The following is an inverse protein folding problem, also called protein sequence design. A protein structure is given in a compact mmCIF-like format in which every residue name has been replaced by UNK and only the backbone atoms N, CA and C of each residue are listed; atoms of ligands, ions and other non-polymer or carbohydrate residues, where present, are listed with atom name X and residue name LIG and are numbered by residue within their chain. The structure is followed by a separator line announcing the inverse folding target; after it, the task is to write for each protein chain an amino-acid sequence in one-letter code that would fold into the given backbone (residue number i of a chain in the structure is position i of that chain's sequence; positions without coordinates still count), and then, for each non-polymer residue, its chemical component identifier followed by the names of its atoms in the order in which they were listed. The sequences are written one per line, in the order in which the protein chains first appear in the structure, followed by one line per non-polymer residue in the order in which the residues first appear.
data_IF_291237363936
#
_entry.id   IF_291237363936
#
_cell.length_a   1.000
_cell.length_b   1.000
_cell.length_c   1.000
_cell.angle_alpha   90.00
_cell.angle_beta   90.00
_cell.angle_gamma   90.00
#
_symmetry.space_group_name_H-M   'P 1'
#
loop_
_entity.id
_entity.type
_entity.pdbx_description
1 polymer ?
#
# COMPACT_ATOMS: atom_id res chain seq x y z
N UNK A 1 -48.71 -5.07 15.86
CA UNK A 1 -48.50 -4.67 13.95
C UNK A 1 -47.33 -4.18 13.88
N UNK A 2 -46.33 -4.76 13.19
CA UNK A 2 -45.52 -5.91 13.15
C UNK A 2 -44.14 -5.80 13.74
N UNK A 3 -43.40 -6.86 13.91
CA UNK A 3 -42.09 -7.45 14.09
C UNK A 3 -41.42 -7.11 12.40
N UNK A 4 -40.14 -6.75 12.59
CA UNK A 4 -38.58 -7.50 12.82
C UNK A 4 -37.62 -7.09 13.33
N UNK A 5 -36.64 -7.86 14.00
CA UNK A 5 -35.70 -7.56 14.27
C UNK A 5 -34.71 -8.00 13.24
N UNK A 6 -33.46 -6.80 13.68
CA UNK A 6 -32.29 -7.34 12.43
C UNK A 6 -31.47 -6.75 13.66
N UNK A 7 -30.59 -7.68 14.31
CA UNK A 7 -29.06 -7.45 14.77
C UNK A 7 -28.21 -7.04 13.54
N UNK A 8 -27.83 -6.17 13.41
CA UNK A 8 -26.72 -6.00 12.50
C UNK A 8 -25.64 -6.21 13.29
N UNK A 9 -24.38 -7.02 12.62
CA UNK A 9 -23.21 -7.47 13.22
C UNK A 9 -22.98 -5.97 12.98
N UNK A 10 -22.03 -5.95 14.67
CA UNK A 10 -21.07 -5.08 15.45
C UNK A 10 -20.08 -4.89 13.95
N UNK A 11 -20.12 -4.38 12.55
CA UNK A 11 -19.28 -4.28 11.58
C UNK A 11 -17.72 -3.58 12.59
N UNK A 12 -16.69 -4.22 12.72
CA UNK A 12 -15.45 -4.16 13.34
C UNK A 12 -15.06 -2.70 12.69
N UNK A 13 -15.32 -1.51 13.41
CA UNK A 13 -14.54 -0.10 12.97
C UNK A 13 -13.15 -0.23 12.91
N UNK A 14 -12.73 -0.49 11.58
CA UNK A 14 -11.65 -0.39 11.43
C UNK A 14 -10.46 1.02 11.88
N UNK A 15 -9.79 0.70 12.47
CA UNK A 15 -9.14 1.94 13.22
C UNK A 15 -8.45 2.20 12.34
N UNK A 16 -8.68 3.38 11.29
CA UNK A 16 -8.17 3.76 10.22
C UNK A 16 -7.01 5.01 11.10
N UNK A 17 -6.03 4.27 12.03
CA UNK A 17 -4.67 5.81 11.81
C UNK A 17 -4.07 5.90 10.43
N UNK A 18 -3.82 6.39 10.47
CA UNK A 18 -3.34 7.06 8.84
C UNK A 18 -1.98 6.65 9.22
N UNK A 19 -1.25 5.99 8.45
CA UNK A 19 0.09 5.48 8.20
C UNK A 19 0.86 7.17 7.69
N UNK A 20 1.65 7.47 8.44
CA UNK A 20 2.44 9.03 7.72
C UNK A 20 3.32 9.18 8.03
N UNK A 21 4.15 8.57 6.88
CA UNK A 21 6.06 8.52 6.48
C UNK A 21 6.15 10.09 6.03
N UNK A 22 6.97 10.66 6.52
CA UNK A 22 8.25 11.21 5.78
C UNK A 22 9.02 10.67 5.00
N UNK A 23 8.98 11.37 3.64
CA UNK A 23 9.78 10.34 2.40
C UNK A 23 9.89 11.82 1.51
N UNK A 24 11.23 11.30 0.90
CA UNK A 24 11.75 11.99 -0.88
C UNK A 24 10.83 11.56 -1.94
N UNK A 25 10.20 12.31 -2.75
CA UNK A 25 9.55 12.09 -4.23
C UNK A 25 10.38 12.65 -5.16
N UNK A 26 10.62 11.63 -6.55
CA UNK A 26 10.95 12.49 -7.39
C UNK A 26 9.83 13.27 -8.32
N UNK A 27 9.99 14.65 -8.44
CA UNK A 27 8.64 14.38 -9.13
C UNK A 27 8.85 15.25 -10.82
N UNK A 28 8.61 14.39 -12.00
CA UNK A 28 8.86 13.92 -13.14
C UNK A 28 7.98 15.60 -13.71
N UNK A 29 8.68 16.39 -14.17
CA UNK A 29 8.36 17.58 -14.83
C UNK A 29 7.98 17.25 -16.20
N UNK A 30 8.60 16.45 -17.05
CA UNK A 30 8.81 16.31 -17.95
C UNK A 30 8.94 14.36 -18.08
N UNK A 31 8.53 13.68 -19.16
CA UNK A 31 8.32 12.70 -19.24
C UNK A 31 8.10 12.03 -20.90
N UNK A 32 8.73 11.17 -21.41
CA UNK A 32 7.95 10.58 -22.67
C UNK A 32 6.53 10.17 -22.97
N UNK A 33 6.72 10.69 -23.98
CA UNK A 33 5.15 10.23 -24.15
C UNK A 33 4.59 8.65 -24.28
N UNK A 34 5.54 7.64 -24.35
CA UNK A 34 5.13 6.76 -24.41
C UNK A 34 6.80 5.79 -23.68
N UNK A 35 6.33 4.79 -22.67
CA UNK A 35 4.84 4.40 -22.89
C UNK A 35 3.98 4.75 -21.34
N UNK A 36 4.77 6.10 -20.74
CA UNK A 36 3.71 6.53 -19.62
C UNK A 36 2.85 7.23 -19.73
N UNK A 37 2.26 7.82 -21.26
CA UNK A 37 0.63 7.94 -21.73
C UNK A 37 -0.39 6.99 -21.44
N UNK A 38 0.57 5.73 -21.89
CA UNK A 38 -0.38 4.13 -22.08
C UNK A 38 -0.88 3.80 -20.56
N UNK A 39 -0.30 4.26 -19.60
CA UNK A 39 -0.60 3.41 -18.21
C UNK A 39 -1.22 4.34 -17.81
N UNK A 40 -2.17 3.48 -16.86
CA UNK A 40 -3.58 3.38 -15.50
C UNK A 40 -2.95 4.10 -14.56
N UNK A 41 -1.63 4.41 -14.59
CA UNK A 41 -1.04 4.80 -12.86
C UNK A 41 0.09 6.15 -13.12
N UNK A 42 -0.32 6.82 -12.58
CA UNK A 42 0.41 8.66 -12.37
C UNK A 42 2.18 8.32 -11.59
N UNK A 43 2.53 7.24 -11.21
CA UNK A 43 3.29 7.29 -10.71
C UNK A 43 3.97 5.76 -10.02
N UNK A 44 5.49 5.42 -9.46
CA UNK A 44 6.26 4.24 -9.47
C UNK A 44 6.23 4.55 -7.83
N UNK A 45 5.56 3.57 -6.97
CA UNK A 45 6.84 3.35 -6.07
C UNK A 45 7.75 1.99 -5.80
N UNK A 46 9.05 2.96 -5.56
CA UNK A 46 9.55 1.95 -5.52
C UNK A 46 10.07 0.54 -4.19
N UNK A 47 9.88 -0.57 -4.73
CA UNK A 47 10.05 -1.47 -3.11
C UNK A 47 11.38 -1.85 -3.12
N UNK A 48 12.68 -1.27 -3.72
CA UNK A 48 13.53 -2.13 -3.94
C UNK A 48 14.80 -1.57 -2.78
N UNK A 49 15.80 -2.45 -2.81
CA UNK A 49 17.05 -2.38 -1.39
C UNK A 49 17.71 -0.78 -1.75
N UNK A 50 17.46 -0.31 -0.24
CA UNK A 50 17.88 1.34 -0.47
C UNK A 50 19.28 1.45 -0.86
N UNK A 51 20.12 0.40 -0.97
CA UNK A 51 21.41 0.70 -1.72
C UNK A 51 21.25 1.04 -3.18
N UNK A 52 20.00 1.28 -3.96
CA UNK A 52 19.69 1.44 -4.96
C UNK A 52 19.32 2.07 -5.13
N UNK A 53 18.86 3.36 -4.27
CA UNK A 53 18.06 4.42 -4.49
C UNK A 53 19.11 5.67 -4.30
N UNK A 54 18.85 7.11 -4.62
CA UNK A 54 19.80 8.19 -4.89
C UNK A 54 20.38 8.31 -3.24
N UNK A 55 19.40 8.19 -2.81
CA UNK A 55 20.29 8.32 -0.78
C UNK A 55 18.78 7.12 -0.04
N UNK A 56 19.29 6.82 1.05
CA UNK A 56 17.87 6.26 2.04
C UNK A 56 16.48 6.90 2.39
N UNK A 57 16.24 8.78 2.19
CA UNK A 57 15.27 8.87 2.44
C UNK A 57 14.35 8.54 1.13
N UNK A 58 14.65 8.59 -0.57
CA UNK A 58 13.59 7.90 -1.29
C UNK A 58 13.86 6.79 -1.40
N UNK A 59 14.25 5.58 -0.46
CA UNK A 59 13.78 4.25 0.11
C UNK A 59 12.55 3.91 0.92
N UNK A 60 11.21 4.33 0.01
CA UNK A 60 9.96 4.07 0.61
C UNK A 60 9.85 3.10 1.63
N UNK A 61 9.80 1.84 1.74
CA UNK A 61 10.28 0.51 2.12
C UNK A 61 11.18 1.37 3.76
N UNK A 62 12.64 1.37 3.34
CA UNK A 62 13.47 1.81 4.51
C UNK A 62 12.92 2.69 5.53
N UNK A 63 11.84 3.91 5.02
CA UNK A 63 11.43 5.31 5.45
C UNK A 63 10.10 4.43 6.47
N UNK A 64 9.81 3.57 5.87
CA UNK A 64 8.16 3.05 6.65
C UNK A 64 8.86 1.76 7.74
N UNK A 65 9.92 1.34 7.37
CA UNK A 65 10.32 0.38 8.59
C UNK A 65 10.89 1.49 9.62
N UNK A 66 11.64 2.49 9.39
CA UNK A 66 12.00 3.16 10.18
C UNK A 66 10.89 3.90 10.99
N UNK A 67 10.48 4.25 10.35
CA UNK A 67 8.81 5.29 11.06
C UNK A 67 8.57 4.36 12.29
N UNK A 68 8.66 2.94 12.37
CA UNK A 68 8.31 1.81 13.59
C UNK A 68 6.62 1.66 13.16
N UNK A 69 6.37 1.71 11.78
CA UNK A 69 5.33 1.77 11.23
C UNK A 69 4.79 0.17 11.19
N UNK A 70 6.02 -0.49 10.55
CA UNK A 70 6.07 -2.00 10.00
C UNK A 70 6.34 -3.07 11.36
N UNK A 71 6.13 -3.74 11.97
CA UNK A 71 6.11 -4.72 12.64
C UNK A 71 7.71 -5.58 12.36
N UNK A 72 7.70 -6.09 11.07
CA UNK A 72 8.39 -6.72 10.75
C UNK A 72 8.98 -6.39 9.30
N UNK A 73 10.26 -5.64 9.38
CA UNK A 73 10.60 -5.54 8.39
C UNK A 73 11.06 -6.38 6.43
N UNK A 74 9.55 -6.54 6.46
CA UNK A 74 9.26 -7.23 5.28
C UNK A 74 8.09 -7.01 4.44
N UNK A 75 7.29 -6.69 3.30
CA UNK A 75 6.33 -6.81 2.91
C UNK A 75 5.89 -7.95 1.90
N UNK A 76 4.75 -8.01 1.97
CA UNK A 76 4.14 -9.38 1.36
C UNK A 76 3.44 -8.87 -0.13
N UNK A 77 3.13 -9.49 -1.15
CA UNK A 77 2.06 -9.19 -1.73
C UNK A 77 1.12 -10.60 -2.26
N UNK A 78 -0.22 -10.04 -2.84
CA UNK A 78 -0.97 -11.16 -2.92
C UNK A 78 -1.45 -10.50 -4.59
N UNK A 79 -1.73 -11.22 -5.19
CA UNK A 79 -2.72 -10.91 -6.71
C UNK A 79 -3.79 -11.83 -6.79
N UNK A 80 -4.73 -10.65 -6.74
CA UNK A 80 -5.50 -11.85 -7.05
C UNK A 80 -6.04 -11.83 -8.43
N UNK A 81 -6.89 -13.02 -9.17
CA UNK A 81 -7.31 -12.77 -10.31
C UNK A 81 -8.42 -11.78 -10.37
N UNK A 82 -9.07 -11.70 -9.43
CA UNK A 82 -10.11 -10.82 -9.82
C UNK A 82 -11.60 -11.64 -9.40
N UNK A 83 -11.12 -12.95 -9.46
CA UNK A 83 -12.57 -14.43 -8.90
C UNK A 83 -13.23 -13.82 -7.14
N UNK A 84 -14.35 -13.70 -7.15
CA UNK A 84 -15.22 -14.12 -6.33
C UNK A 84 -14.85 -12.94 -5.38
N UNK A 85 -14.44 -11.13 -6.43
CA UNK A 85 -14.20 -10.39 -5.26
C UNK A 85 -13.32 -10.04 -4.58
N UNK A 86 -12.12 -11.16 -5.34
CA UNK A 86 -10.82 -10.69 -4.17
C UNK A 86 -10.23 -9.80 -4.75
N UNK A 87 -9.50 -8.90 -3.96
CA UNK A 87 -8.71 -7.76 -3.96
C UNK A 87 -7.23 -8.14 -4.21
N UNK A 88 -6.47 -7.45 -5.08
CA UNK A 88 -5.01 -7.43 -5.04
C UNK A 88 -4.48 -6.07 -4.04
N UNK A 89 -3.57 -7.06 -3.29
CA UNK A 89 -2.93 -6.43 -1.91
C UNK A 89 -1.62 -6.32 -1.46
N UNK A 90 -1.21 -5.51 -1.16
CA UNK A 90 0.25 -5.35 -0.73
C UNK A 90 0.06 -4.80 0.32
N UNK A 91 0.77 -6.20 1.95
CA UNK A 91 0.88 -5.70 3.15
C UNK A 91 1.76 -5.50 3.55
N UNK A 92 2.45 -4.03 4.42
CA UNK A 92 3.40 -3.86 4.98
C UNK A 92 3.65 -4.03 6.51
N UNK A 93 4.75 -4.56 6.42
CA UNK A 93 5.48 -5.25 8.43
C UNK A 93 4.55 -6.72 8.64
N UNK A 94 4.12 -7.41 7.73
CA UNK A 94 3.94 -8.98 7.77
C UNK A 94 3.27 -9.64 6.49
N UNK A 95 2.53 -10.57 6.85
CA UNK A 95 1.88 -11.61 5.80
C UNK A 95 0.74 -11.42 6.47
N UNK A 96 -0.39 -10.95 5.11
CA UNK A 96 -1.85 -11.62 5.41
C UNK A 96 -1.82 -12.82 5.20
N UNK A 97 -2.63 -13.68 6.44
CA UNK A 97 -3.00 -15.40 6.97
C UNK A 97 -4.21 -15.38 5.89
N UNK A 98 -5.01 -15.11 5.58
CA UNK A 98 -6.02 -15.17 4.88
C UNK A 98 -6.24 -15.59 3.50
#
# INVERSE_FOLDING_TARGET
NTSTNATEPLETAVDYRPVCVEMSVIVAVEMSTQPFKTFQFDGILGLGLSGLTMNRNFSAFDMIVKSGMAAQPIFSVFLSDGEFGEQSEVAMGGVDPR
#
